data_IF_427337778021
#
_entry.id   IF_427337778021
#
_cell.length_a   1.000
_cell.length_b   1.000
_cell.length_c   1.000
_cell.angle_alpha   90.00
_cell.angle_beta   90.00
_cell.angle_gamma   90.00
#
_symmetry.space_group_name_H-M   'P 1'
#
loop_
_entity.id
_entity.type
_entity.pdbx_description
1 polymer ?
#
# COMPACT_ATOMS: atom_id res chain seq x y z
N UNK A 1 -57.13 44.13 87.22
CA UNK A 1 -57.34 44.92 87.84
C UNK A 1 -56.53 46.17 87.31
N UNK A 2 -56.87 47.58 87.69
CA UNK A 2 -56.74 48.66 87.53
C UNK A 2 -55.59 49.20 86.69
N UNK A 3 -55.80 50.30 86.17
CA UNK A 3 -56.27 51.49 86.46
C UNK A 3 -54.72 52.48 86.12
N UNK A 4 -54.61 53.40 85.48
CA UNK A 4 -55.25 54.68 84.87
C UNK A 4 -53.76 55.56 84.23
N UNK A 5 -54.53 55.78 83.20
CA UNK A 5 -54.11 57.43 82.95
C UNK A 5 -53.35 58.47 83.23
N UNK A 6 -52.27 59.06 82.61
CA UNK A 6 -52.74 60.47 82.42
C UNK A 6 -51.87 61.17 81.53
N UNK A 7 -52.68 62.19 80.52
CA UNK A 7 -52.16 62.59 79.91
C UNK A 7 -50.63 64.21 79.80
N UNK A 8 -50.24 64.14 78.75
CA UNK A 8 -49.75 65.45 78.78
C UNK A 8 -49.36 66.33 77.75
N UNK A 9 -49.67 67.20 76.95
CA UNK A 9 -49.28 67.59 76.13
C UNK A 9 -47.81 68.90 76.19
N UNK A 10 -47.55 69.96 75.52
CA UNK A 10 -46.80 69.05 74.41
C UNK A 10 -45.21 70.44 73.87
N UNK A 11 -44.23 69.95 73.01
CA UNK A 11 -43.36 71.16 72.72
C UNK A 11 -42.85 71.20 71.38
N UNK A 12 -43.23 71.97 70.64
CA UNK A 12 -42.44 72.01 69.24
C UNK A 12 -40.95 73.39 70.11
N UNK A 13 -39.96 72.63 69.09
CA UNK A 13 -39.71 74.17 68.40
C UNK A 13 -38.63 73.52 67.58
N UNK A 14 -38.49 74.41 66.15
CA UNK A 14 -37.47 74.49 65.66
C UNK A 14 -37.07 74.11 64.53
N UNK A 15 -36.98 74.38 63.19
CA UNK A 15 -36.68 74.11 61.81
C UNK A 15 -35.20 73.79 61.94
N UNK A 16 -35.19 72.80 61.57
CA UNK A 16 -33.49 72.53 60.72
C UNK A 16 -33.97 72.35 58.98
N UNK A 17 -32.67 72.97 58.98
CA UNK A 17 -32.23 73.34 57.44
C UNK A 17 -31.75 72.16 56.39
N UNK A 18 -32.94 71.99 56.17
CA UNK A 18 -32.71 70.73 54.83
C UNK A 18 -31.30 71.13 53.61
N UNK A 19 -30.54 70.45 53.61
CA UNK A 19 -29.36 70.54 52.59
C UNK A 19 -29.84 69.54 51.48
N UNK A 20 -29.26 69.94 50.47
CA UNK A 20 -29.69 69.56 49.21
C UNK A 20 -28.86 68.28 48.86
N UNK A 21 -29.78 67.49 48.89
CA UNK A 21 -29.07 65.41 48.29
C UNK A 21 -29.32 65.76 46.77
N UNK A 22 -27.88 65.55 46.27
CA UNK A 22 -27.75 65.85 44.99
C UNK A 22 -27.96 64.21 44.92
N UNK A 23 -29.36 63.75 44.07
CA UNK A 23 -29.80 62.74 43.75
C UNK A 23 -29.22 62.75 42.08
N UNK A 24 -27.73 61.73 41.88
CA UNK A 24 -27.30 61.59 40.87
C UNK A 24 -28.91 60.78 40.23
N UNK A 25 -29.53 61.16 39.10
CA UNK A 25 -30.39 60.24 38.67
C UNK A 25 -30.17 58.83 38.41
N UNK A 26 -30.71 57.52 38.83
CA UNK A 26 -30.15 56.84 38.76
C UNK A 26 -30.28 56.13 37.19
N UNK A 27 -31.00 56.78 36.33
CA UNK A 27 -30.96 56.47 34.86
C UNK A 27 -29.47 56.76 34.42
N UNK A 28 -28.68 57.73 34.91
CA UNK A 28 -27.11 57.79 34.46
C UNK A 28 -26.54 56.43 34.90
N UNK A 29 -26.60 56.39 36.08
CA UNK A 29 -26.26 55.06 36.11
C UNK A 29 -26.11 54.40 35.63
N UNK A 30 -27.53 53.58 35.10
CA UNK A 30 -27.64 52.60 34.10
C UNK A 30 -27.90 52.73 32.77
N UNK A 31 -27.44 54.07 32.25
CA UNK A 31 -26.78 54.26 31.01
C UNK A 31 -25.25 54.18 31.20
N UNK A 32 -24.26 54.41 31.83
CA UNK A 32 -23.55 54.08 32.33
C UNK A 32 -22.56 52.64 32.22
N UNK A 33 -23.51 51.63 32.95
CA UNK A 33 -23.32 50.40 32.88
C UNK A 33 -23.82 49.68 31.74
N UNK A 34 -24.87 50.61 30.95
CA UNK A 34 -25.60 50.08 29.73
C UNK A 34 -24.34 50.16 28.71
N UNK A 35 -23.66 51.26 28.72
CA UNK A 35 -22.38 51.81 27.99
C UNK A 35 -21.25 51.12 27.94
N UNK A 36 -20.98 50.80 28.77
CA UNK A 36 -19.77 49.61 29.59
C UNK A 36 -19.94 48.55 29.35
N UNK A 37 -21.34 47.71 29.62
CA UNK A 37 -21.96 46.30 28.76
C UNK A 37 -21.67 46.45 27.23
N UNK A 38 -22.23 47.51 26.53
CA UNK A 38 -22.30 47.43 25.22
C UNK A 38 -20.52 47.54 24.22
N UNK A 39 -19.62 48.43 25.67
CA UNK A 39 -18.16 48.71 25.11
C UNK A 39 -17.60 47.17 25.40
N UNK A 40 -17.90 46.35 26.37
CA UNK A 40 -17.26 45.41 26.83
C UNK A 40 -18.15 44.12 25.83
N UNK A 41 -19.11 44.47 25.15
CA UNK A 41 -19.44 43.37 23.90
C UNK A 41 -19.52 43.81 22.51
N UNK A 42 -18.52 45.28 22.12
CA UNK A 42 -17.71 45.48 21.24
C UNK A 42 -16.52 44.94 21.33
N UNK A 43 -15.71 44.93 22.56
CA UNK A 43 -14.04 44.38 22.57
C UNK A 43 -14.25 42.62 22.82
N UNK A 44 -15.18 42.48 23.35
CA UNK A 44 -15.39 40.81 23.52
C UNK A 44 -15.43 40.08 22.06
N UNK A 45 -15.82 40.84 21.06
CA UNK A 45 -16.17 40.25 19.51
C UNK A 45 -14.31 40.60 19.38
N UNK A 46 -13.66 40.28 20.19
CA UNK A 46 -12.23 40.01 19.58
C UNK A 46 -12.48 38.56 18.90
N UNK A 47 -12.27 38.46 17.11
CA UNK A 47 -12.42 37.70 16.25
C UNK A 47 -11.60 36.50 17.26
N UNK A 48 -11.89 35.20 17.55
CA UNK A 48 -10.99 33.89 17.22
C UNK A 48 -10.85 33.65 16.02
N UNK A 49 -9.46 34.29 15.72
CA UNK A 49 -9.09 33.87 14.42
C UNK A 49 -8.87 32.11 15.00
N UNK A 50 -10.15 31.68 14.44
CA UNK A 50 -9.57 30.22 14.35
C UNK A 50 -8.31 29.46 14.04
N UNK A 51 -7.92 28.92 15.10
CA UNK A 51 -6.61 28.44 15.05
C UNK A 51 -6.51 28.15 13.43
N UNK A 52 -5.37 28.22 12.72
CA UNK A 52 -5.49 27.40 11.33
C UNK A 52 -5.17 25.58 11.48
N UNK A 53 -6.11 25.13 10.78
CA UNK A 53 -5.49 23.31 10.46
C UNK A 53 -3.84 23.18 10.80
N UNK A 54 -3.67 22.54 11.93
CA UNK A 54 -2.35 21.92 11.97
C UNK A 54 -1.97 21.03 11.47
N UNK A 55 -1.04 20.90 10.90
CA UNK A 55 -0.84 19.29 10.26
C UNK A 55 0.07 18.96 11.15
N UNK A 56 0.42 17.75 11.01
CA UNK A 56 0.73 16.86 12.17
C UNK A 56 1.53 15.78 11.61
N UNK A 57 1.87 15.26 10.16
CA UNK A 57 2.75 14.52 9.73
C UNK A 57 2.56 14.74 8.45
N UNK A 58 3.48 14.81 8.04
CA UNK A 58 3.81 14.26 5.99
C UNK A 58 4.48 13.01 5.82
N UNK A 59 3.83 12.39 5.05
CA UNK A 59 4.43 11.38 4.31
C UNK A 59 4.89 11.51 2.52
N UNK A 60 5.70 10.81 2.31
CA UNK A 60 5.71 10.58 0.94
C UNK A 60 6.05 8.72 0.72
N UNK A 61 5.69 8.27 -0.52
CA UNK A 61 5.64 6.97 -0.98
C UNK A 61 5.84 7.16 -2.59
N UNK A 62 7.07 7.16 -2.71
CA UNK A 62 7.55 6.89 -4.29
C UNK A 62 7.51 5.47 -5.08
N UNK A 63 7.21 5.18 -5.80
CA UNK A 63 6.79 3.81 -6.60
C UNK A 63 6.80 4.70 -8.28
N UNK A 64 7.01 2.91 -8.51
CA UNK A 64 6.90 3.11 -9.82
C UNK A 64 5.26 3.12 -10.43
N UNK A 65 4.63 2.67 -9.88
CA UNK A 65 3.07 3.09 -10.64
C UNK A 65 2.06 3.84 -9.97
N UNK A 66 2.52 4.50 -8.45
CA UNK A 66 2.14 6.05 -8.50
C UNK A 66 3.20 6.60 -7.25
N UNK A 67 3.22 8.26 -7.61
CA UNK A 67 3.65 8.59 -5.93
C UNK A 67 2.51 9.03 -5.20
N UNK A 68 2.03 8.59 -4.18
CA UNK A 68 1.43 9.17 -2.94
C UNK A 68 2.24 10.05 -1.86
N UNK A 69 0.90 11.11 -1.66
CA UNK A 69 1.72 12.05 -0.54
C UNK A 69 0.46 11.89 0.65
N UNK A 70 0.81 11.61 1.38
CA UNK A 70 0.10 12.19 2.86
C UNK A 70 0.17 13.04 3.41
N UNK A 71 -0.88 14.06 3.61
CA UNK A 71 -0.64 15.19 4.88
C UNK A 71 -2.36 15.05 5.82
N UNK A 72 -1.38 14.75 6.91
CA UNK A 72 -2.24 14.11 8.39
C UNK A 72 -2.27 15.43 9.11
N UNK A 73 -3.63 15.29 9.76
CA UNK A 73 -4.46 16.65 10.43
C UNK A 73 -5.05 16.19 11.48
N UNK A 74 -5.63 17.21 12.21
CA UNK A 74 -6.12 17.01 13.63
C UNK A 74 -7.99 16.62 12.82
N UNK A 75 -8.23 17.77 12.06
CA UNK A 75 -9.26 18.10 11.21
C UNK A 75 -9.18 17.76 10.02
N UNK A 76 -10.63 17.63 8.89
CA UNK A 76 -10.73 17.21 7.32
C UNK A 76 -10.07 18.98 6.99
N UNK A 77 -9.40 18.41 6.29
CA UNK A 77 -8.40 19.64 5.37
C UNK A 77 -9.63 19.79 3.98
N UNK A 78 -9.57 20.73 3.84
CA UNK A 78 -10.37 21.26 2.06
C UNK A 78 -9.53 21.56 1.61
N UNK A 79 -9.16 21.26 0.14
CA UNK A 79 -8.63 21.53 -0.66
C UNK A 79 -8.82 21.66 -2.30
N UNK A 80 -8.01 22.36 -2.91
CA UNK A 80 -8.41 22.64 -4.38
C UNK A 80 -6.98 21.65 -5.33
N UNK A 81 -7.48 20.77 -6.24
CA UNK A 81 -6.19 20.51 -7.06
C UNK A 81 -6.75 20.69 -8.21
N UNK A 82 -5.58 21.06 -9.48
CA UNK A 82 -5.31 21.88 -10.51
C UNK A 82 -4.21 21.30 -11.53
N UNK A 83 -3.93 21.49 -12.52
CA UNK A 83 -2.59 20.83 -13.15
C UNK A 83 -2.71 22.00 -13.85
N UNK A 84 -1.15 21.96 -14.27
CA UNK A 84 -0.67 23.69 -14.91
C UNK A 84 0.13 23.30 -16.16
N UNK A 85 -0.02 23.45 -17.16
CA UNK A 85 1.36 22.75 -17.97
C UNK A 85 2.14 24.24 -18.73
N UNK A 86 3.47 23.78 -19.46
CA UNK A 86 4.74 24.57 -19.70
C UNK A 86 5.14 25.44 -18.21
N UNK A 87 5.59 24.97 -17.85
CA UNK A 87 6.16 23.34 -17.23
C UNK A 87 4.90 22.69 -16.72
N UNK A 88 5.15 21.27 -17.10
CA UNK A 88 4.03 20.73 -16.18
C UNK A 88 4.15 20.80 -14.57
N UNK A 89 3.11 21.33 -14.26
CA UNK A 89 3.26 21.24 -12.61
C UNK A 89 1.43 20.75 -12.16
N UNK A 90 1.71 20.37 -10.79
CA UNK A 90 0.67 20.28 -9.92
C UNK A 90 0.20 21.11 -8.47
N UNK A 91 -0.63 21.66 -8.20
CA UNK A 91 -1.42 22.49 -7.63
C UNK A 91 -2.05 21.83 -6.85
N UNK A 92 -1.52 21.58 -5.52
CA UNK A 92 -2.49 21.98 -4.47
C UNK A 92 -2.93 23.03 -3.24
N UNK A 93 -3.94 23.53 -3.35
CA UNK A 93 -4.31 24.35 -2.75
C UNK A 93 -5.14 23.92 -0.95
N UNK A 94 -4.77 24.65 -0.12
CA UNK A 94 -4.96 23.51 1.54
C UNK A 94 -5.89 24.92 1.64
N UNK A 95 -6.95 24.81 2.23
CA UNK A 95 -7.70 26.02 3.03
C UNK A 95 -7.36 25.82 4.30
N UNK A 96 -7.31 27.59 5.19
CA UNK A 96 -7.24 27.78 6.81
C UNK A 96 -6.36 26.19 7.53
N UNK A 97 -5.33 26.50 6.62
CA UNK A 97 -4.06 25.28 7.01
C UNK A 97 -2.57 26.73 7.62
N UNK A 98 -2.05 25.98 8.72
CA UNK A 98 -0.93 26.53 8.81
C UNK A 98 0.21 26.08 8.74
N UNK A 99 1.50 26.48 8.18
CA UNK A 99 2.43 25.99 7.83
C UNK A 99 3.52 26.07 8.99
N UNK A 100 3.30 24.62 8.92
CA UNK A 100 3.71 23.99 10.13
C UNK A 100 5.24 23.37 10.03
N UNK A 101 6.24 22.81 10.84
CA UNK A 101 7.40 22.34 10.17
C UNK A 101 7.04 20.85 10.03
N UNK A 102 6.25 19.95 10.13
CA UNK A 102 5.66 18.88 9.15
C UNK A 102 5.66 19.17 8.03
N UNK A 103 4.88 19.78 7.91
CA UNK A 103 4.51 20.50 6.68
C UNK A 103 5.92 20.91 5.69
N UNK A 104 6.59 21.51 6.03
CA UNK A 104 7.65 22.52 5.48
C UNK A 104 8.54 21.23 4.95
N UNK A 105 8.62 19.59 5.80
CA UNK A 105 9.45 19.00 5.88
C UNK A 105 9.10 18.15 4.53
N UNK A 106 7.80 18.40 4.03
CA UNK A 106 7.47 17.34 2.44
C UNK A 106 8.61 18.09 1.69
N UNK A 107 8.87 18.80 1.28
CA UNK A 107 9.88 19.41 0.19
C UNK A 107 11.33 18.54 0.20
N UNK A 108 11.67 18.46 1.98
CA UNK A 108 12.66 17.68 1.84
C UNK A 108 12.83 16.23 1.74
N UNK A 109 11.27 15.66 1.50
CA UNK A 109 11.29 14.40 1.93
C UNK A 109 10.74 13.80 0.22
N UNK A 110 10.60 15.02 -0.95
CA UNK A 110 10.92 14.47 -2.27
C UNK A 110 11.97 14.77 -2.65
N UNK A 111 13.14 13.51 -3.38
CA UNK A 111 14.44 13.72 -3.77
C UNK A 111 14.18 13.18 -5.16
N UNK A 112 15.63 13.45 -5.55
CA UNK A 112 15.48 13.47 -6.92
C UNK A 112 15.39 11.76 -7.50
N UNK A 113 15.39 11.11 -6.77
CA UNK A 113 14.94 9.67 -7.05
C UNK A 113 13.17 9.09 -7.21
N UNK A 114 12.02 10.11 -6.90
CA UNK A 114 10.74 10.13 -7.16
C UNK A 114 11.04 10.22 -8.75
N UNK A 115 10.16 8.82 -9.44
CA UNK A 115 9.73 8.68 -10.58
C UNK A 115 8.71 10.25 -11.17
N UNK A 116 8.10 10.74 -10.37
CA UNK A 116 7.12 11.77 -11.03
C UNK A 116 7.08 12.92 -10.74
N UNK A 117 7.93 13.04 -9.45
CA UNK A 117 8.25 14.57 -9.03
C UNK A 117 9.41 14.89 -9.19
N UNK A 118 9.37 15.95 -9.14
CA UNK A 118 11.33 16.91 -9.31
C UNK A 118 11.52 17.65 -8.05
N UNK A 119 10.51 18.33 -7.67
CA UNK A 119 10.30 19.08 -6.71
C UNK A 119 8.83 19.41 -6.13
N UNK A 120 9.38 20.11 -4.77
CA UNK A 120 7.84 20.49 -4.02
C UNK A 120 8.14 22.25 -3.70
N UNK A 121 6.90 23.00 -3.70
CA UNK A 121 6.98 24.18 -3.20
C UNK A 121 6.13 24.81 -2.39
N UNK A 122 6.20 24.93 -0.74
CA UNK A 122 5.23 25.19 -0.20
C UNK A 122 5.27 26.75 0.34
N UNK A 123 4.07 27.53 0.21
CA UNK A 123 3.95 28.78 0.63
C UNK A 123 2.35 29.38 0.77
N UNK A 124 2.15 30.36 1.35
CA UNK A 124 1.28 31.12 1.62
C UNK A 124 0.51 31.74 0.01
N UNK A 125 -0.45 31.51 -0.51
CA UNK A 125 -1.42 32.02 -1.60
C UNK A 125 -2.36 33.13 -1.37
N UNK A 126 -3.07 32.98 -0.67
CA UNK A 126 -4.06 34.30 0.26
C UNK A 126 -3.92 34.26 1.42
N UNK A 127 -4.89 35.01 2.43
CA UNK A 127 -5.20 34.70 3.67
C UNK A 127 -5.90 33.18 3.61
N UNK A 128 -5.46 32.18 4.56
CA UNK A 128 -6.09 31.00 4.84
C UNK A 128 -6.04 30.27 3.97
N UNK A 129 -4.68 30.34 2.57
CA UNK A 129 -4.20 29.55 2.08
C UNK A 129 -2.84 28.67 1.77
N UNK A 130 -2.74 27.67 2.21
CA UNK A 130 -1.29 27.54 1.84
C UNK A 130 -1.52 26.58 0.59
N UNK A 131 -0.67 27.14 -0.64
CA UNK A 131 -0.40 26.29 -1.80
C UNK A 131 0.94 25.86 -1.71
N UNK A 132 1.03 24.15 -2.75
CA UNK A 132 1.97 23.25 -2.89
C UNK A 132 1.45 23.22 -4.35
N UNK A 133 3.00 23.20 -4.48
CA UNK A 133 3.32 23.69 -6.16
C UNK A 133 4.34 21.82 -6.21
N UNK A 134 4.29 21.12 -7.18
CA UNK A 134 4.82 20.10 -7.54
C UNK A 134 5.03 20.13 -8.49
N UNK A 135 6.53 20.49 -8.64
CA UNK A 135 7.24 20.52 -10.23
C UNK A 135 7.07 19.13 -11.21
N UNK A 136 6.43 18.74 -11.75
CA UNK A 136 6.64 17.33 -12.40
C UNK A 136 7.98 16.87 -12.77
N UNK A 137 7.99 15.68 -13.65
CA UNK A 137 8.94 15.44 -14.64
C UNK A 137 8.45 15.02 -15.83
N UNK A 138 6.72 14.57 -15.95
CA UNK A 138 5.94 14.43 -16.63
C UNK A 138 4.33 14.51 -16.80
N UNK A 139 3.94 14.06 -17.49
CA UNK A 139 2.00 14.34 -17.62
C UNK A 139 1.81 13.05 -16.75
N UNK A 140 0.89 13.87 -15.27
CA UNK A 140 0.49 12.62 -14.91
C UNK A 140 -1.49 12.62 -14.51
N UNK A 141 -1.70 11.98 -13.96
CA UNK A 141 -3.14 11.76 -13.81
C UNK A 141 -3.38 12.00 -12.24
N UNK A 142 -3.44 12.65 -11.49
CA UNK A 142 -3.53 12.96 -9.91
C UNK A 142 -4.73 12.72 -9.47
N UNK A 143 -5.06 12.21 -8.40
CA UNK A 143 -6.38 11.75 -7.63
C UNK A 143 -5.85 12.32 -5.96
N UNK A 144 -7.17 13.24 -5.87
CA UNK A 144 -7.20 14.22 -4.40
C UNK A 144 -8.31 13.38 -3.56
N UNK A 145 -8.04 12.71 -2.71
CA UNK A 145 -9.25 12.55 -1.45
C UNK A 145 -8.97 12.73 -0.54
N UNK A 146 -9.64 12.88 0.89
CA UNK A 146 -9.83 12.48 2.65
C UNK A 146 -10.09 11.56 2.62
N UNK A 147 -9.24 11.07 3.90
CA UNK A 147 -9.37 9.94 4.74
C UNK A 147 -10.23 10.29 6.03
N UNK A 148 -10.98 9.46 6.67
CA UNK A 148 -11.45 9.61 8.29
C UNK A 148 -10.49 8.71 8.90
N UNK A 149 -10.33 9.38 10.26
CA UNK A 149 -9.54 8.87 11.45
C UNK A 149 -9.80 7.35 11.35
N UNK A 150 -8.96 6.40 11.54
CA UNK A 150 -8.81 5.07 11.94
C UNK A 150 -7.52 4.75 12.36
N UNK A 151 -7.64 3.89 13.55
CA UNK A 151 -6.40 3.45 14.75
C UNK A 151 -5.59 4.94 15.18
N UNK A 152 -4.44 4.50 14.98
CA UNK A 152 -3.39 6.10 14.74
C UNK A 152 -3.47 6.67 14.47
N UNK A 153 -4.37 6.81 13.42
CA UNK A 153 -3.94 7.87 12.20
C UNK A 153 -5.02 8.95 12.29
N UNK A 154 -5.05 10.21 11.99
CA UNK A 154 -5.59 11.41 12.05
C UNK A 154 -6.20 11.33 10.86
N UNK A 155 -6.95 12.40 10.60
CA UNK A 155 -7.55 12.87 9.36
C UNK A 155 -6.15 13.11 8.09
N UNK A 156 -6.49 12.35 7.18
CA UNK A 156 -5.46 12.10 6.01
C UNK A 156 -6.38 13.00 4.49
N UNK A 157 -5.16 13.86 4.39
CA UNK A 157 -5.44 14.37 2.54
C UNK A 157 -4.69 13.84 2.05
N UNK A 158 -4.98 12.61 0.82
CA UNK A 158 -4.23 11.71 0.32
C UNK A 158 -4.04 12.47 -1.03
N UNK A 159 -2.90 12.49 -1.50
CA UNK A 159 -2.98 12.87 -3.48
C UNK A 159 -1.95 11.71 -3.73
N UNK A 160 -2.45 11.18 -4.56
CA UNK A 160 -1.94 10.22 -5.54
C UNK A 160 -1.97 10.47 -6.81
N UNK A 161 -0.38 11.04 -7.29
CA UNK A 161 0.26 11.11 -8.48
C UNK A 161 0.53 9.68 -9.61
N UNK A 162 -0.25 9.21 -10.53
CA UNK A 162 -0.54 8.31 -11.16
C UNK A 162 0.91 8.78 -12.50
N UNK A 163 1.07 7.75 -13.49
CA UNK A 163 1.22 7.96 -14.63
C UNK A 163 0.18 8.31 -15.49
N UNK A 164 0.14 8.73 -16.77
CA UNK A 164 -0.67 9.02 -17.79
C UNK A 164 -0.63 7.49 -18.53
N UNK A 165 0.28 7.20 -18.64
CA UNK A 165 0.51 5.31 -18.72
C UNK A 165 1.16 4.91 -18.34
N UNK A 166 0.19 3.85 -17.08
CA UNK A 166 0.86 3.03 -16.56
C UNK A 166 2.15 2.28 -17.20
N UNK A 167 3.10 2.33 -16.45
CA UNK A 167 4.27 1.23 -17.28
C UNK A 167 4.25 -0.29 -17.20
N UNK A 168 4.20 -0.86 -18.29
CA UNK A 168 4.07 -2.18 -18.59
C UNK A 168 5.03 -3.20 -18.09
N UNK A 169 4.72 -3.95 -16.78
CA UNK A 169 5.49 -4.46 -15.99
C UNK A 169 6.46 -5.64 -16.98
N UNK A 170 5.70 -5.86 -17.82
CA UNK A 170 6.27 -6.67 -18.99
C UNK A 170 7.82 -6.04 -20.19
N UNK A 171 7.11 -4.72 -19.89
CA UNK A 171 8.54 -4.32 -21.11
C UNK A 171 9.22 -3.79 -19.98
N UNK A 172 9.28 -3.63 -18.76
CA UNK A 172 10.24 -3.35 -17.79
C UNK A 172 11.29 -4.12 -17.58
N UNK A 173 10.55 -5.28 -17.71
CA UNK A 173 12.02 -6.68 -17.63
C UNK A 173 12.11 -6.99 -18.63
N UNK A 174 11.49 -6.71 -20.17
CA UNK A 174 12.78 -6.99 -21.04
C UNK A 174 13.66 -5.91 -21.05
N UNK A 175 13.43 -4.82 -20.90
CA UNK A 175 14.28 -3.94 -20.66
C UNK A 175 15.58 -3.59 -19.67
N UNK A 176 15.29 -4.52 -18.68
CA UNK A 176 16.12 -4.41 -17.51
C UNK A 176 16.70 -5.78 -17.94
N UNK A 177 16.12 -6.75 -18.70
CA UNK A 177 16.99 -8.12 -19.19
C UNK A 177 17.91 -7.74 -20.54
N UNK A 178 17.70 -6.44 -20.94
CA UNK A 178 18.20 -6.19 -22.36
C UNK A 178 19.40 -5.22 -21.89
N UNK A 179 19.73 -4.62 -20.74
CA UNK A 179 20.56 -3.79 -19.99
C UNK A 179 21.54 -5.02 -19.20
N UNK A 180 21.01 -6.10 -18.94
CA UNK A 180 21.91 -6.77 -18.48
C UNK A 180 22.60 -8.06 -19.08
N UNK A 181 22.30 -8.05 -20.55
CA UNK A 181 22.92 -8.73 -21.63
C UNK A 181 23.54 -8.25 -22.29
N UNK A 182 23.61 -6.68 -22.34
CA UNK A 182 24.37 -5.49 -22.53
C UNK A 182 26.01 -5.73 -21.80
N UNK A 183 25.33 -5.40 -20.21
CA UNK A 183 26.64 -5.72 -19.36
C UNK A 183 27.50 -6.98 -19.25
N UNK A 184 26.34 -7.89 -19.28
CA UNK A 184 27.46 -9.18 -19.70
C UNK A 184 28.10 -9.13 -21.35
N UNK A 185 27.73 -8.77 -22.28
CA UNK A 185 28.83 -8.54 -23.53
C UNK A 185 29.53 -7.95 -22.89
N UNK A 186 29.68 -6.45 -22.32
CA UNK A 186 30.50 -5.94 -22.13
C UNK A 186 31.61 -6.34 -21.15
N UNK A 187 31.33 -7.35 -20.13
CA UNK A 187 32.15 -8.26 -19.41
C UNK A 187 32.62 -8.85 -19.87
N UNK A 188 31.87 -9.72 -21.17
CA UNK A 188 32.87 -10.86 -21.87
C UNK A 188 33.89 -9.99 -22.54
N UNK A 189 33.81 -9.24 -23.70
CA UNK A 189 34.48 -8.68 -24.12
C UNK A 189 35.70 -8.05 -23.55
N UNK A 190 35.58 -7.70 -22.57
CA UNK A 190 37.03 -7.27 -21.57
C UNK A 190 37.79 -8.65 -21.15
N UNK A 191 37.28 -9.52 -21.08
CA UNK A 191 37.56 -11.37 -20.94
C UNK A 191 38.68 -11.25 -21.69
N UNK A 192 37.97 -11.12 -23.36
CA UNK A 192 38.32 -11.70 -24.76
C UNK A 192 40.24 -10.92 -24.87
N UNK A 193 40.54 -9.65 -24.22
CA UNK A 193 41.16 -8.65 -25.15
C UNK A 193 42.54 -9.70 -24.11
N UNK A 194 42.66 -10.82 -23.68
CA UNK A 194 44.08 -11.02 -23.29
C UNK A 194 44.74 -12.06 -24.42
N UNK A 195 45.48 -11.73 -25.17
CA UNK A 195 46.25 -12.54 -26.57
C UNK A 195 46.62 -13.66 -25.46
N UNK A 196 46.68 -14.73 -26.09
CA UNK A 196 47.69 -16.01 -26.24
C UNK A 196 48.22 -16.17 -27.28
N UNK A 197 49.94 -16.28 -27.64
CA UNK A 197 50.22 -16.22 -28.20
C UNK A 197 50.57 -17.44 -29.78
N UNK A 198 50.98 -17.11 -31.11
CA UNK A 198 50.70 -18.12 -31.50
C UNK A 198 51.66 -19.67 -31.92
N UNK A 199 51.02 -20.51 -31.80
CA UNK A 199 51.40 -22.12 -31.94
C UNK A 199 51.39 -22.31 -33.72
N UNK A 200 52.12 -23.23 -34.00
CA UNK A 200 52.52 -23.38 -35.80
C UNK A 200 51.99 -24.54 -35.69
N UNK A 201 51.71 -24.64 -37.41
CA UNK A 201 50.68 -25.52 -37.90
C UNK A 201 51.11 -26.69 -38.00
N UNK A 202 50.11 -27.84 -37.93
CA UNK A 202 50.38 -29.36 -37.85
C UNK A 202 49.43 -29.84 -39.11
N UNK A 203 49.62 -30.63 -40.42
CA UNK A 203 49.48 -31.07 -41.22
C UNK A 203 48.15 -32.09 -41.58
N UNK A 204 47.32 -32.13 -42.49
CA UNK A 204 46.14 -32.99 -42.71
C UNK A 204 46.50 -34.44 -43.31
N UNK A 205 46.23 -34.77 -42.78
CA UNK A 205 45.58 -35.89 -44.09
C UNK A 205 44.42 -36.58 -44.38
N UNK A 206 44.36 -36.62 -45.91
CA UNK A 206 43.77 -37.73 -46.37
C UNK A 206 42.28 -38.36 -46.42
N UNK A 207 41.10 -37.89 -47.51
CA UNK A 207 40.21 -38.16 -47.66
C UNK A 207 40.05 -39.73 -48.22
N UNK A 208 38.78 -40.75 -47.41
CA UNK A 208 38.82 -41.67 -47.86
C UNK A 208 36.57 -41.66 -47.96
N UNK A 209 35.62 -42.57 -49.20
CA UNK A 209 34.57 -42.05 -49.40
C UNK A 209 33.90 -42.78 -48.69
N UNK A 210 32.57 -41.95 -48.83
CA UNK A 210 31.19 -42.30 -48.35
C UNK A 210 30.85 -43.46 -49.14
N UNK A 211 29.77 -44.30 -48.68
CA UNK A 211 28.22 -44.88 -49.30
C UNK A 211 27.27 -44.38 -48.80
N UNK A 212 26.93 -44.62 -49.69
CA UNK A 212 25.14 -43.81 -50.29
C UNK A 212 24.00 -44.36 -49.04
N UNK A 213 23.70 -43.17 -48.18
CA UNK A 213 22.99 -43.44 -47.59
C UNK A 213 21.26 -43.17 -48.26
N UNK A 214 20.07 -43.81 -48.22
CA UNK A 214 18.76 -44.35 -48.66
C UNK A 214 18.15 -43.14 -48.19
N UNK A 215 17.22 -42.17 -49.20
CA UNK A 215 16.47 -41.51 -48.54
C UNK A 215 15.14 -41.28 -47.89
N UNK A 216 15.06 -41.41 -46.26
CA UNK A 216 14.27 -41.55 -45.71
C UNK A 216 13.31 -40.76 -45.53
N UNK A 217 11.85 -40.53 -46.48
CA UNK A 217 11.34 -39.26 -46.63
C UNK A 217 10.91 -38.82 -44.82
N UNK A 218 11.28 -37.90 -44.69
CA UNK A 218 10.89 -37.16 -43.11
C UNK A 218 9.65 -36.90 -43.47
N UNK A 219 8.69 -37.38 -42.39
CA UNK A 219 7.41 -36.98 -42.29
C UNK A 219 7.13 -35.89 -41.83
N UNK A 220 6.65 -34.76 -42.42
CA UNK A 220 7.31 -33.30 -41.57
C UNK A 220 5.74 -32.45 -40.78
N UNK A 221 5.75 -33.90 -39.93
CA UNK A 221 4.42 -33.73 -38.99
C UNK A 221 5.12 -33.80 -37.30
N UNK A 222 6.50 -34.44 -37.63
CA UNK A 222 7.33 -34.34 -36.20
C UNK A 222 7.41 -32.34 -35.55
N UNK A 223 6.34 -32.67 -34.56
CA UNK A 223 6.13 -31.49 -33.99
C UNK A 223 7.83 -30.47 -33.77
N UNK A 224 7.39 -29.38 -33.92
CA UNK A 224 8.67 -28.30 -33.58
C UNK A 224 8.33 -28.81 -32.13
N UNK A 225 9.31 -28.41 -31.32
CA UNK A 225 9.49 -28.51 -29.67
C UNK A 225 8.48 -27.23 -29.78
N UNK A 226 7.21 -27.35 -29.43
CA UNK A 226 6.75 -26.34 -28.42
C UNK A 226 7.45 -25.27 -27.43
N UNK A 227 7.48 -24.29 -27.88
CA UNK A 227 8.33 -23.24 -27.01
C UNK A 227 7.26 -23.65 -25.73
N UNK A 228 8.60 -24.06 -24.81
CA UNK A 228 7.85 -23.86 -23.27
C UNK A 228 7.41 -22.64 -22.64
N UNK A 229 6.53 -22.63 -22.69
CA UNK A 229 6.40 -21.52 -22.17
C UNK A 229 6.39 -20.80 -20.66
N UNK A 230 7.04 -20.03 -20.38
CA UNK A 230 6.99 -19.73 -18.94
C UNK A 230 5.98 -19.48 -17.80
N UNK A 231 5.83 -20.36 -16.70
CA UNK A 231 4.89 -19.96 -15.63
C UNK A 231 5.59 -18.84 -15.28
N UNK A 232 4.02 -18.00 -15.36
CA UNK A 232 4.34 -16.39 -14.55
C UNK A 232 3.29 -16.77 -12.91
N UNK A 233 4.41 -16.06 -12.26
CA UNK A 233 4.27 -16.18 -10.67
C UNK A 233 4.30 -14.85 -9.83
N UNK A 234 2.38 -14.66 -9.55
CA UNK A 234 2.52 -13.18 -9.37
C UNK A 234 2.55 -13.44 -7.56
N UNK A 235 3.60 -12.70 -7.19
CA UNK A 235 4.00 -12.21 -5.52
C UNK A 235 3.31 -11.32 -5.20
N UNK A 236 2.58 -11.11 -3.57
CA UNK A 236 1.99 -10.35 -3.31
C UNK A 236 2.75 -10.38 -2.10
N UNK A 237 3.29 -8.90 -1.88
CA UNK A 237 3.88 -9.32 -0.48
C UNK A 237 2.56 -8.07 0.55
N UNK A 238 2.53 -8.74 1.21
CA UNK A 238 1.18 -7.69 2.15
C UNK A 238 1.49 -6.70 2.73
N UNK A 239 0.66 -5.98 2.89
CA UNK A 239 0.78 -4.66 3.39
C UNK A 239 1.70 -3.74 2.44
N UNK A 240 2.21 -2.58 3.18
CA UNK A 240 2.96 -1.92 1.99
C UNK A 240 2.63 -0.09 2.65
N UNK A 241 3.73 0.98 2.51
CA UNK A 241 3.42 2.13 2.37
C UNK A 241 2.91 2.94 4.24
N UNK A 242 1.53 3.37 4.03
CA UNK A 242 0.76 3.77 5.12
C UNK A 242 0.49 2.80 5.67
N UNK A 243 0.29 1.48 5.33
CA UNK A 243 -0.42 0.51 6.35
C UNK A 243 1.29 -0.35 6.50
N UNK A 244 1.66 -0.50 7.75
CA UNK A 244 2.31 -1.22 8.15
C UNK A 244 2.10 -2.57 8.28
N UNK A 245 1.06 -3.11 8.03
CA UNK A 245 0.56 -4.80 9.01
C UNK A 245 0.47 -4.84 10.42
N UNK A 246 0.73 -6.44 10.89
CA UNK A 246 0.77 -5.76 12.45
C UNK A 246 2.38 -6.04 12.63
N UNK A 247 2.73 -4.89 13.76
CA UNK A 247 3.61 -5.04 14.99
C UNK A 247 4.04 -6.01 15.74
N UNK A 248 5.28 -6.65 15.52
CA UNK A 248 6.05 -7.19 16.45
C UNK A 248 6.17 -6.54 17.74
N UNK A 249 6.26 -7.42 18.97
CA UNK A 249 7.21 -6.58 20.09
C UNK A 249 8.15 -6.01 20.13
N UNK A 250 8.98 -5.95 19.32
CA UNK A 250 10.34 -5.42 19.12
C UNK A 250 10.13 -4.32 18.33
N UNK A 251 9.34 -3.92 17.57
CA UNK A 251 8.80 -3.36 16.55
C UNK A 251 8.76 -3.63 15.01
N UNK A 252 8.69 -4.85 14.90
CA UNK A 252 8.89 -5.41 13.28
C UNK A 252 7.88 -5.02 12.77
N UNK A 253 7.66 -4.58 11.76
CA UNK A 253 6.43 -4.40 10.57
C UNK A 253 6.47 -5.62 9.59
N UNK A 254 5.27 -5.94 9.70
CA UNK A 254 5.01 -7.05 8.98
C UNK A 254 5.37 -6.71 7.48
N UNK A 255 5.08 -5.69 6.69
CA UNK A 255 4.92 -5.09 5.35
C UNK A 255 6.93 -5.20 5.04
N UNK A 256 7.77 -5.04 5.82
CA UNK A 256 8.83 -5.11 6.03
C UNK A 256 9.47 -6.36 5.89
N UNK A 257 8.96 -7.65 6.47
CA UNK A 257 8.64 -8.95 6.77
C UNK A 257 8.66 -9.54 5.20
N UNK A 258 7.24 -9.09 4.66
CA UNK A 258 6.47 -10.08 3.71
C UNK A 258 7.54 -9.45 2.29
N UNK A 259 7.63 -8.45 2.72
CA UNK A 259 8.82 -7.88 1.12
C UNK A 259 10.13 -8.31 1.53
N UNK A 260 10.75 -8.64 2.50
CA UNK A 260 11.90 -9.44 2.26
C UNK A 260 11.58 -11.13 1.84
N UNK A 261 11.03 -11.75 2.30
CA UNK A 261 10.33 -13.04 2.07
C UNK A 261 10.01 -13.22 0.28
N UNK A 262 9.13 -11.91 -0.28
CA UNK A 262 8.65 -12.06 -1.30
C UNK A 262 9.63 -11.84 -2.47
N UNK A 263 10.73 -10.93 -1.95
CA UNK A 263 12.11 -11.10 -2.86
C UNK A 263 13.12 -12.21 -3.11
N UNK A 264 13.13 -13.05 -2.32
CA UNK A 264 13.74 -14.07 -2.00
C UNK A 264 13.47 -15.31 -2.54
N UNK A 265 12.15 -15.40 -2.41
CA UNK A 265 10.89 -16.06 -3.07
C UNK A 265 11.15 -15.72 -4.73
N UNK A 266 11.17 -14.63 -5.07
CA UNK A 266 11.26 -14.43 -6.63
C UNK A 266 12.77 -14.75 -6.72
N UNK A 267 13.84 -14.68 -6.06
CA UNK A 267 14.75 -15.30 -7.02
C UNK A 267 14.94 -16.26 -7.06
N UNK A 268 15.08 -17.69 -6.09
CA UNK A 268 14.32 -18.83 -6.07
C UNK A 268 13.54 -19.32 -7.42
N UNK A 269 12.31 -18.36 -7.60
CA UNK A 269 11.54 -18.63 -8.59
C UNK A 269 12.09 -18.24 -10.45
N UNK A 270 12.91 -17.52 -10.27
CA UNK A 270 13.67 -16.89 -11.37
C UNK A 270 14.69 -17.86 -11.46
N UNK A 271 15.79 -18.92 -10.53
CA UNK A 271 16.61 -19.87 -10.84
C UNK A 271 15.93 -20.78 -11.63
N UNK A 272 14.99 -21.19 -11.49
CA UNK A 272 13.99 -22.21 -11.83
C UNK A 272 14.00 -21.72 -13.79
N UNK A 273 14.39 -23.00 -14.57
CA UNK A 273 14.02 -22.99 -16.12
C UNK A 273 13.13 -22.25 -17.00
N UNK A 274 12.00 -22.60 -16.10
CA UNK A 274 10.50 -22.43 -16.92
C UNK A 274 9.58 -22.01 -15.84
N UNK A 275 10.21 -20.83 -15.23
CA UNK A 275 9.32 -20.33 -14.22
C UNK A 275 9.90 -18.77 -14.15
N UNK A 276 8.54 -18.06 -13.70
CA UNK A 276 9.58 -16.17 -13.92
C UNK A 276 8.14 -15.82 -12.51
N UNK A 277 8.56 -15.12 -11.61
CA UNK A 277 8.62 -14.27 -10.60
C UNK A 277 8.03 -13.05 -11.08
N UNK A 278 6.88 -12.25 -10.81
CA UNK A 278 6.63 -10.72 -10.82
C UNK A 278 6.54 -10.36 -9.62
N UNK A 279 6.69 -9.80 -8.61
CA UNK A 279 6.48 -8.44 -7.42
C UNK A 279 5.08 -7.93 -7.49
N UNK A 280 4.38 -7.72 -7.35
CA UNK A 280 3.15 -7.07 -6.86
C UNK A 280 3.55 -5.59 -6.63
N UNK A 281 4.25 -5.58 -5.40
CA UNK A 281 5.10 -4.48 -4.87
C UNK A 281 7.04 -4.91 -4.72
N UNK A 282 7.58 -4.24 -5.21
CA UNK A 282 8.88 -4.27 -5.42
C UNK A 282 9.91 -3.84 -4.22
N UNK A 283 8.97 -2.05 -3.32
CA UNK A 283 9.20 -1.43 -2.07
C UNK A 283 8.42 -1.07 -1.24
N UNK A 284 8.70 -0.02 -0.79
CA UNK A 284 7.49 0.23 0.16
C UNK A 284 6.98 1.65 0.07
N UNK A 285 5.33 0.70 -0.66
CA UNK A 285 4.39 1.51 -0.67
C UNK A 285 2.89 1.06 -0.69
N UNK A 286 2.14 1.39 -0.81
CA UNK A 286 0.53 0.36 -0.06
C UNK A 286 0.17 0.71 -1.80
N UNK A 287 -0.37 -0.98 -1.97
CA UNK A 287 -1.71 -1.45 -2.85
C UNK A 287 -2.80 -1.43 -2.72
N UNK A 288 -3.72 -0.77 -3.49
CA UNK A 288 -5.14 -1.14 -2.49
C UNK A 288 -5.67 -2.47 -3.36
N UNK A 289 -6.26 -3.66 -2.44
CA UNK A 289 -6.12 -5.01 -2.73
C UNK A 289 -7.02 -5.23 -3.82
N UNK A 290 -7.89 -4.59 -4.53
CA UNK A 290 -8.28 -4.97 -5.70
C UNK A 290 -7.26 -4.29 -7.12
N UNK A 291 -6.72 -3.36 -6.93
CA UNK A 291 -5.18 -3.34 -7.87
C UNK A 291 -4.23 -4.34 -7.43
N UNK A 292 -4.04 -5.44 -6.97
CA UNK A 292 -3.02 -6.39 -6.27
C UNK A 292 -3.64 -7.44 -7.81
N UNK A 293 -4.50 -8.01 -7.38
CA UNK A 293 -5.61 -8.84 -8.47
C UNK A 293 -5.66 -8.30 -9.60
N UNK A 294 -5.67 -7.21 -10.24
CA UNK A 294 -5.73 -6.54 -11.68
C UNK A 294 -3.64 -6.66 -11.83
N UNK A 295 -3.08 -6.42 -11.35
CA UNK A 295 -1.53 -6.45 -11.45
C UNK A 295 -1.21 -7.64 -11.81
N UNK A 296 -1.90 -9.05 -11.03
CA UNK A 296 -1.59 -10.20 -11.10
C UNK A 296 -2.02 -10.79 -12.64
N UNK A 297 -3.18 -10.20 -12.91
CA UNK A 297 -4.40 -10.63 -14.69
C UNK A 297 -3.46 -9.66 -15.39
N UNK A 298 -2.94 -8.44 -15.39
CA UNK A 298 -2.12 -7.75 -16.46
C UNK A 298 -1.10 -8.29 -16.55
N UNK A 299 -0.42 -9.30 -15.95
CA UNK A 299 1.05 -9.82 -16.23
C UNK A 299 0.94 -11.15 -16.71
N UNK A 300 -0.47 -11.46 -16.78
CA UNK A 300 -1.21 -12.90 -16.88
C UNK A 300 -0.60 -14.07 -16.44
N UNK A 301 -0.63 -13.92 -15.08
CA UNK A 301 -0.10 -14.53 -13.77
C UNK A 301 -0.77 -16.41 -14.25
N UNK A 302 -0.64 -17.28 -13.79
CA UNK A 302 -0.96 -18.34 -13.45
C UNK A 302 -0.97 -19.12 -12.61
N UNK A 303 -0.20 -18.48 -11.30
CA UNK A 303 -0.83 -18.20 -9.84
C UNK A 303 -0.42 -17.21 -9.11
N UNK A 304 -1.17 -16.67 -7.94
CA UNK A 304 -0.86 -15.72 -7.29
C UNK A 304 -0.46 -16.21 -5.54
N UNK A 305 0.42 -15.32 -4.91
CA UNK A 305 0.58 -16.15 -4.13
C UNK A 305 0.87 -14.57 -3.09
N UNK A 306 0.07 -14.49 -2.08
CA UNK A 306 0.04 -13.57 -1.44
C UNK A 306 0.86 -13.79 0.04
N UNK A 307 1.93 -13.13 0.57
CA UNK A 307 2.60 -13.65 1.76
C UNK A 307 2.57 -12.22 3.00
N UNK A 308 2.12 -13.20 4.25
CA UNK A 308 2.04 -12.60 5.28
C UNK A 308 2.64 -13.13 6.37
N UNK A 309 2.55 -11.88 7.92
CA UNK A 309 3.12 -12.67 8.82
C UNK A 309 2.35 -11.76 10.34
N UNK A 310 1.00 -12.21 9.73
CA UNK A 310 0.00 -11.77 11.05
C UNK A 310 0.42 -11.60 12.44
N UNK A 311 0.07 -10.69 13.18
CA UNK A 311 -0.25 -10.92 14.45
C UNK A 311 -2.01 -11.94 14.66
N UNK A 312 -1.42 -12.93 15.89
CA UNK A 312 -2.89 -13.84 16.58
C UNK A 312 -3.74 -13.00 17.84
N UNK A 313 -4.74 -12.59 17.80
CA UNK A 313 -4.86 -12.22 19.28
C UNK A 313 -4.39 -13.29 20.38
N UNK A 314 -4.09 -14.60 20.22
CA UNK A 314 -3.21 -15.20 21.56
C UNK A 314 -1.89 -15.00 20.77
N UNK A 315 -1.09 -14.83 22.20
CA UNK A 315 0.34 -14.54 21.82
C UNK A 315 1.14 -15.32 21.79
N UNK A 316 0.80 -16.41 22.01
CA UNK A 316 1.86 -17.89 21.79
C UNK A 316 1.65 -18.68 20.40
N UNK A 317 0.03 -18.02 19.81
CA UNK A 317 0.09 -18.71 18.68
C UNK A 317 1.60 -18.70 18.24
N UNK A 318 1.75 -19.72 17.00
CA UNK A 318 2.55 -20.05 16.47
C UNK A 318 2.10 -21.00 15.16
N UNK A 319 3.18 -20.81 14.35
CA UNK A 319 3.35 -21.70 13.05
C UNK A 319 2.34 -21.22 11.72
N UNK A 320 3.24 -21.89 10.67
CA UNK A 320 2.40 -21.31 9.52
C UNK A 320 0.88 -21.78 8.99
N UNK A 321 0.01 -21.16 7.91
CA UNK A 321 -1.01 -21.38 7.57
C UNK A 321 -0.81 -20.85 6.10
N UNK A 322 -1.99 -21.74 5.43
CA UNK A 322 -2.41 -21.34 4.32
C UNK A 322 -3.66 -21.61 3.85
N UNK A 323 -3.90 -19.91 3.42
CA UNK A 323 -5.41 -20.31 2.85
C UNK A 323 -5.62 -19.74 1.78
N UNK A 324 -7.52 -20.33 1.38
CA UNK A 324 -7.71 -19.83 -0.30
C UNK A 324 -9.26 -19.32 0.03
N UNK A 325 -9.46 -18.55 -0.89
CA UNK A 325 -10.65 -17.84 -0.86
C UNK A 325 -11.98 -19.35 -0.62
N UNK A 326 -13.10 -18.52 0.21
CA UNK A 326 -14.39 -19.30 0.32
C UNK A 326 -15.41 -18.05 -0.19
N UNK A 327 -16.64 -18.48 -1.24
CA UNK A 327 -17.69 -17.39 -1.15
C UNK A 327 -18.41 -17.70 -0.70
N UNK A 328 -18.54 -19.05 0.25
CA UNK A 328 -19.81 -19.60 1.19
C UNK A 328 -18.99 -19.31 2.86
N UNK A 329 -18.38 -19.00 3.09
CA UNK A 329 -18.35 -18.09 4.73
C UNK A 329 -16.32 -19.23 4.80
N UNK A 330 -16.02 -18.78 5.71
CA UNK A 330 -14.94 -19.23 6.62
C UNK A 330 -14.57 -20.55 7.23
N UNK A 331 -13.94 -21.31 6.77
CA UNK A 331 -13.99 -22.82 7.67
C UNK A 331 -13.07 -22.55 8.89
N UNK A 332 -13.17 -21.78 9.67
CA UNK A 332 -13.10 -21.35 11.08
C UNK A 332 -13.48 -19.93 11.57
N UNK A 333 -13.68 -19.65 12.98
CA UNK A 333 -13.48 -18.64 13.30
C UNK A 333 -12.60 -17.55 13.46
N UNK A 334 -11.32 -18.30 13.54
CA UNK A 334 -9.82 -17.58 13.11
C UNK A 334 -10.09 -17.50 11.75
N UNK A 335 -10.20 -17.85 10.99
CA UNK A 335 -9.80 -17.56 9.22
C UNK A 335 -10.93 -16.57 9.14
N UNK A 336 -12.15 -16.47 9.46
CA UNK A 336 -12.88 -15.44 9.35
C UNK A 336 -12.45 -14.28 10.14
N UNK A 337 -12.20 -13.96 11.22
CA UNK A 337 -11.20 -12.58 12.05
C UNK A 337 -10.13 -12.36 11.09
N UNK A 338 -9.47 -13.32 10.88
CA UNK A 338 -7.69 -13.07 10.07
C UNK A 338 -8.69 -12.59 8.26
N UNK A 339 -9.48 -12.94 7.86
CA UNK A 339 -10.17 -12.45 6.57
C UNK A 339 -10.41 -11.18 6.74
N UNK A 340 -11.19 -10.78 7.98
CA UNK A 340 -11.85 -9.47 7.58
C UNK A 340 -10.72 -8.18 8.00
N UNK A 341 -9.92 -8.56 9.52
CA UNK A 341 -8.72 -7.60 9.55
C UNK A 341 -7.86 -7.70 7.94
N UNK A 342 -7.59 -8.43 7.36
CA UNK A 342 -6.90 -8.30 5.81
C UNK A 342 -7.49 -8.06 5.62
N UNK A 343 -8.60 -7.74 5.27
CA UNK A 343 -9.59 -6.74 3.78
C UNK A 343 -10.21 -5.28 4.76
N UNK A 344 -9.55 -5.26 5.68
CA UNK A 344 -9.34 -3.81 6.50
C UNK A 344 -8.17 -2.91 5.53
N UNK A 345 -6.92 -3.78 5.24
CA UNK A 345 -6.34 -3.10 4.89
C UNK A 345 -6.36 -1.66 4.16
N UNK A 346 -7.36 -1.80 2.94
CA UNK A 346 -7.43 -0.24 2.21
C UNK A 346 -8.05 0.45 3.04
N UNK A 347 -8.65 0.46 4.25
CA UNK A 347 -8.59 1.65 5.33
C UNK A 347 -7.31 1.91 5.61
N UNK A 348 -6.58 1.29 6.19
CA UNK A 348 -5.29 1.81 6.99
C UNK A 348 -4.31 2.20 5.73
N UNK A 349 -4.41 2.12 4.73
CA UNK A 349 -4.01 2.58 3.61
C UNK A 349 -3.97 3.05 2.45
N UNK A 350 -5.58 3.41 2.85
CA UNK A 350 -5.92 4.87 2.46
C UNK A 350 -6.00 4.48 1.10
N UNK A 351 -7.21 3.33 0.66
CA UNK A 351 -7.90 3.19 -0.51
C UNK A 351 -8.74 4.12 -0.75
N UNK A 352 -9.19 5.10 -2.16
CA UNK A 352 -10.44 5.52 -2.71
C UNK A 352 -11.47 4.95 -2.91
N UNK A 353 -12.51 4.46 -1.98
CA UNK A 353 -13.60 3.87 -1.94
C UNK A 353 -14.76 4.43 -2.93
N UNK A 354 -14.66 5.53 -3.23
CA UNK A 354 -15.24 6.13 -3.71
C UNK A 354 -15.14 5.81 -5.33
N UNK A 355 -14.08 5.30 -5.89
CA UNK A 355 -14.05 5.39 -7.35
C UNK A 355 -14.56 3.89 -7.43
N UNK A 356 -15.71 4.12 -8.75
CA UNK A 356 -16.47 3.26 -9.24
C UNK A 356 -15.69 2.83 -10.14
N UNK A 357 -14.86 1.69 -9.68
CA UNK A 357 -14.10 0.44 -10.92
C UNK A 357 -15.47 -0.52 -11.39
N UNK A 358 -15.65 -0.32 -12.40
CA UNK A 358 -16.06 -1.18 -13.59
C UNK A 358 -15.64 -2.88 -13.36
N UNK A 359 -14.60 -3.02 -13.18
CA UNK A 359 -14.35 -4.32 -13.14
C UNK A 359 -14.73 -4.84 -11.73
N UNK A 360 -14.81 -4.01 -10.14
CA UNK A 360 -15.37 -4.80 -9.25
C UNK A 360 -16.63 -5.27 -9.66
N UNK A 361 -17.67 -5.01 -10.44
CA UNK A 361 -19.31 -5.16 -10.75
C UNK A 361 -18.61 -6.62 -11.30
N UNK A 362 -17.74 -7.06 -12.48
CA UNK A 362 -17.19 -7.78 -13.94
C UNK A 362 -16.85 -9.07 -12.60
N UNK A 363 -16.27 -8.90 -11.40
CA UNK A 363 -15.69 -9.91 -10.42
C UNK A 363 -17.17 -10.92 -10.17
N UNK A 364 -17.91 -9.83 -10.19
CA UNK A 364 -18.90 -10.97 -8.94
C UNK A 364 -19.93 -11.85 -9.96
N UNK A 365 -19.47 -12.51 -11.08
CA UNK A 365 -20.28 -12.96 -12.04
C UNK A 365 -19.76 -13.82 -12.93
N UNK A 366 -18.33 -14.62 -12.40
CA UNK A 366 -18.35 -15.65 -13.20
C UNK A 366 -18.01 -16.83 -12.55
N UNK A 367 -19.03 -18.13 -12.84
CA UNK A 367 -18.92 -19.34 -12.71
C UNK A 367 -17.68 -19.88 -13.17
N UNK A 368 -16.55 -19.37 -13.68
CA UNK A 368 -15.14 -20.12 -13.36
C UNK A 368 -14.44 -20.29 -12.16
N UNK A 369 -15.03 -19.38 -11.15
CA UNK A 369 -14.31 -19.53 -9.71
C UNK A 369 -14.28 -21.07 -9.08
N UNK A 370 -15.84 -21.53 -8.96
CA UNK A 370 -15.52 -22.79 -8.49
C UNK A 370 -14.06 -23.72 -8.86
N UNK A 371 -13.55 -23.45 -10.12
CA UNK A 371 -12.68 -24.48 -10.76
C UNK A 371 -10.94 -23.44 -9.99
N UNK A 372 -11.02 -22.48 -10.18
CA UNK A 372 -9.86 -21.82 -9.70
C UNK A 372 -9.35 -21.87 -8.28
N UNK A 373 -10.38 -21.83 -7.28
CA UNK A 373 -10.76 -22.77 -5.70
C UNK A 373 -10.12 -24.15 -5.31
N UNK A 374 -10.62 -24.54 -6.78
CA UNK A 374 -10.37 -25.96 -6.08
C UNK A 374 -8.72 -26.19 -6.60
N UNK A 375 -8.15 -25.47 -7.84
CA UNK A 375 -7.00 -25.29 -7.78
C UNK A 375 -6.08 -24.54 -6.74
N UNK A 376 -6.61 -23.53 -5.96
CA UNK A 376 -5.94 -22.98 -5.42
C UNK A 376 -6.01 -23.89 -3.86
N UNK A 377 -6.48 -24.56 -3.80
CA UNK A 377 -6.82 -25.54 -2.23
C UNK A 377 -5.79 -26.95 -2.82
N UNK A 378 -5.38 -27.57 -4.14
CA UNK A 378 -4.55 -27.94 -4.44
C UNK A 378 -2.94 -27.69 -4.30
N UNK A 379 -2.72 -26.47 -4.66
CA UNK A 379 -1.65 -25.70 -4.26
C UNK A 379 -1.25 -25.64 -3.20
N UNK A 380 -2.63 -24.78 -2.59
CA UNK A 380 -2.21 -24.59 -1.03
C UNK A 380 -1.66 -25.91 0.13
N UNK A 381 -2.60 -27.24 0.07
CA UNK A 381 -2.41 -28.21 0.21
C UNK A 381 -0.24 -28.50 -0.13
N UNK A 382 -0.18 -28.73 -1.20
CA UNK A 382 1.49 -28.72 -1.59
C UNK A 382 2.21 -27.55 -0.82
N UNK A 383 2.14 -26.69 -0.94
CA UNK A 383 3.16 -25.27 -0.25
C UNK A 383 2.96 -26.15 1.34
N UNK A 384 2.04 -26.27 1.97
CA UNK A 384 1.85 -26.01 3.07
C UNK A 384 1.90 -27.98 3.76
N UNK A 385 2.16 -28.26 3.09
CA UNK A 385 3.18 -29.67 2.97
C UNK A 385 4.40 -29.57 3.77
N UNK A 386 5.15 -28.54 2.54
CA UNK A 386 6.58 -28.15 2.36
C UNK A 386 6.73 -27.43 3.51
N UNK A 387 5.65 -26.54 4.00
CA UNK A 387 5.90 -25.59 5.30
C UNK A 387 6.39 -26.42 6.64
N UNK A 388 5.16 -27.49 6.59
CA UNK A 388 5.12 -28.13 7.76
C UNK A 388 6.96 -29.03 7.93
N UNK A 389 7.37 -29.19 7.22
CA UNK A 389 9.10 -30.10 7.35
C UNK A 389 10.17 -28.62 7.70
N UNK A 390 9.67 -27.24 7.77
CA UNK A 390 10.50 -25.97 8.08
C UNK A 390 10.08 -25.44 9.17
N UNK A 391 8.80 -25.44 9.70
CA UNK A 391 7.46 -24.90 10.73
C UNK A 391 7.01 -25.32 11.50
N UNK A 392 6.45 -25.21 12.72
CA UNK A 392 5.32 -25.96 13.22
C UNK A 392 4.13 -25.24 12.54
N UNK A 393 3.25 -26.16 12.05
CA UNK A 393 1.95 -25.53 11.08
C UNK A 393 0.70 -25.31 12.27
N UNK A 394 0.09 -24.13 12.12
CA UNK A 394 -0.96 -23.48 13.26
C UNK A 394 -2.23 -24.26 12.40
N UNK A 395 -1.99 -24.87 11.52
CA UNK A 395 -3.56 -25.45 11.20
C UNK A 395 -2.98 -26.24 10.04
N UNK A 396 -2.84 -27.90 10.24
CA UNK A 396 -2.54 -28.86 9.36
C UNK A 396 -3.36 -29.28 8.04
N UNK A 397 -4.44 -28.12 7.85
CA UNK A 397 -5.02 -28.66 6.50
C UNK A 397 -5.36 -26.27 5.56
N UNK A 398 -5.48 -26.62 4.37
CA UNK A 398 -5.90 -25.39 3.83
C UNK A 398 -7.10 -24.97 4.62
N UNK A 399 -7.04 -23.44 5.09
CA UNK A 399 -8.37 -22.86 5.64
C UNK A 399 -8.99 -22.27 4.61
N UNK A 400 -10.05 -21.24 4.32
CA UNK A 400 -10.53 -21.10 3.37
C UNK A 400 -11.61 -19.53 3.98
N UNK A 401 -11.32 -18.49 3.80
CA UNK A 401 -12.27 -17.51 4.00
C UNK A 401 -12.36 -16.71 2.77
N UNK A 402 -13.34 -15.15 3.18
CA UNK A 402 -13.35 -14.53 1.51
C UNK A 402 -12.53 -12.98 2.04
N UNK A 403 -11.03 -13.66 1.79
CA UNK A 403 -10.17 -12.61 1.43
C UNK A 403 -9.93 -12.26 0.09
N UNK A 404 -10.17 -10.45 0.26
CA UNK A 404 -10.56 -9.80 -0.97
C UNK A 404 -9.61 -9.95 -1.98
N UNK A 405 -7.95 -10.17 -1.46
CA UNK A 405 -6.94 -10.28 -1.99
C UNK A 405 -6.71 -11.52 -3.41
N UNK A 406 -7.63 -12.78 -2.77
CA UNK A 406 -7.96 -13.82 -3.18
C UNK A 406 -8.71 -13.89 -4.39
N UNK A 407 -10.07 -12.77 -4.54
CA UNK A 407 -10.44 -12.94 -5.63
C UNK A 407 -9.92 -12.79 -7.08
N UNK A 408 -9.16 -13.16 -7.62
CA UNK A 408 -8.86 -13.47 -9.30
C UNK A 408 -9.92 -14.57 -9.05
N UNK A 409 -10.83 -14.50 -10.33
CA UNK A 409 -11.66 -15.65 -10.78
C UNK A 409 -10.76 -16.72 -11.58
N UNK A 410 -9.88 -15.90 -12.32
CA UNK A 410 -9.12 -16.67 -13.50
C UNK A 410 -7.65 -17.23 -12.82
N UNK A 411 -7.16 -16.91 -12.25
CA UNK A 411 -5.50 -17.48 -11.39
C UNK A 411 -5.75 -18.22 -10.27
N UNK A 412 -5.28 -19.80 -9.93
CA UNK A 412 -5.29 -19.94 -8.52
C UNK A 412 -4.55 -18.94 -7.42
N UNK A 413 -5.11 -18.95 -6.69
CA UNK A 413 -4.75 -17.98 -4.90
C UNK A 413 -4.28 -18.32 -4.00
N UNK A 414 -3.81 -18.58 -3.35
CA UNK A 414 -3.20 -18.46 -2.03
C UNK A 414 -2.87 -17.42 -0.86
N UNK A 415 -3.13 -17.22 -0.03
CA UNK A 415 -2.36 -16.15 1.19
C UNK A 415 -1.41 -17.48 2.34
N UNK A 416 -0.62 -17.16 2.16
CA UNK A 416 0.55 -17.52 3.54
C UNK A 416 1.13 -17.17 4.46
N UNK A 417 0.12 -17.25 5.81
CA UNK A 417 0.87 -17.03 7.21
C UNK A 417 1.97 -17.56 7.30
N UNK A 418 3.13 -16.32 6.84
CA UNK A 418 4.78 -17.64 7.45
C UNK A 418 5.36 -17.44 8.54
N UNK A 419 4.69 -16.88 10.04
CA UNK A 419 4.51 -17.36 11.00
C UNK A 419 4.11 -16.33 11.83
N UNK A 420 3.55 -16.36 13.08
CA UNK A 420 2.95 -14.86 13.54
C UNK A 420 3.64 -14.09 14.52
N UNK A 421 4.11 -12.87 13.76
CA UNK A 421 4.73 -11.84 13.96
C UNK A 421 4.52 -11.13 16.05
N UNK A 422 3.10 -11.33 16.38
CA UNK A 422 2.93 -11.45 17.43
C UNK A 422 3.41 -12.08 18.67
N UNK A 423 4.07 -13.41 17.98
CA UNK A 423 4.94 -14.35 18.98
C UNK A 423 6.21 -13.86 19.03
N UNK A 424 7.33 -13.42 20.00
CA UNK A 424 8.54 -12.78 20.19
C UNK A 424 9.79 -13.96 19.27
N UNK A 425 9.10 -15.57 19.44
CA UNK A 425 10.23 -16.43 19.21
C UNK A 425 10.19 -16.34 17.34
N UNK A 426 8.73 -16.36 17.10
CA UNK A 426 8.93 -16.16 15.58
C UNK A 426 8.88 -14.90 15.19
N UNK A 427 8.69 -13.57 15.86
CA UNK A 427 9.01 -12.55 15.28
C UNK A 427 11.02 -12.18 15.19
N UNK A 428 11.51 -12.66 16.07
CA UNK A 428 13.38 -13.00 15.83
C UNK A 428 13.49 -13.91 14.53
N UNK A 429 12.39 -15.43 14.46
CA UNK A 429 12.38 -16.21 12.82
C UNK A 429 12.20 -15.48 11.74
N UNK A 430 11.06 -14.44 11.90
CA UNK A 430 10.76 -13.71 10.64
C UNK A 430 12.18 -12.85 10.43
N UNK A 431 12.73 -12.28 10.91
CA UNK A 431 13.86 -10.95 10.72
C UNK A 431 15.07 -11.93 10.64
N UNK A 432 15.26 -13.26 10.49
CA UNK A 432 16.15 -13.86 10.15
C UNK A 432 16.23 -14.32 8.65
N UNK A 433 17.50 -13.86 7.84
CA UNK A 433 17.68 -13.79 6.21
C UNK A 433 17.39 -15.79 6.03
N UNK A 434 18.46 -16.44 7.23
CA UNK A 434 18.39 -17.71 7.10
C UNK A 434 16.80 -18.73 7.05
N UNK A 435 15.73 -17.82 7.96
CA UNK A 435 14.63 -18.52 8.07
C UNK A 435 13.53 -17.88 6.63
N UNK A 436 13.73 -16.92 6.66
CA UNK A 436 13.28 -16.42 5.06
C UNK A 436 13.40 -16.96 3.69
N UNK A 437 14.91 -17.58 3.77
CA UNK A 437 15.22 -18.33 2.82
C UNK A 437 14.71 -19.66 2.96
N UNK A 438 14.68 -20.32 4.18
CA UNK A 438 13.85 -21.26 3.91
C UNK A 438 12.68 -21.44 3.94
N UNK A 439 11.80 -20.46 4.04
CA UNK A 439 10.47 -20.28 3.56
C UNK A 439 10.25 -19.90 2.07
N UNK A 440 11.30 -19.60 1.80
CA UNK A 440 11.28 -19.12 0.11
C UNK A 440 11.42 -20.62 -0.65
N UNK A 441 12.35 -21.48 -0.18
CA UNK A 441 12.64 -22.81 -0.73
C UNK A 441 11.71 -23.61 -0.30
N UNK A 442 10.70 -23.61 0.30
CA UNK A 442 9.56 -24.51 0.58
C UNK A 442 8.91 -24.00 -0.31
N UNK A 443 8.30 -23.09 -0.15
CA UNK A 443 7.31 -22.57 -1.01
C UNK A 443 7.38 -22.95 -2.36
N UNK A 444 8.68 -22.91 -2.78
CA UNK A 444 8.90 -22.74 -4.57
C UNK A 444 8.84 -24.57 -4.14
N UNK A 445 9.41 -25.25 -3.45
CA UNK A 445 9.24 -26.43 -3.36
C UNK A 445 8.27 -26.89 -3.43
N UNK A 446 6.64 -26.96 -2.79
CA UNK A 446 5.77 -26.87 -2.73
C UNK A 446 4.92 -26.38 -4.46
N UNK A 447 5.31 -24.76 -4.86
CA UNK A 447 5.07 -24.81 -6.51
C UNK A 447 5.55 -25.71 -7.82
N UNK A 448 6.70 -26.50 -7.21
CA UNK A 448 7.04 -27.08 -8.36
C UNK A 448 6.32 -28.41 -8.11
N UNK A 449 6.00 -28.76 -7.52
CA UNK A 449 5.19 -30.26 -6.81
C UNK A 449 3.79 -29.71 -7.25
N UNK A 450 3.16 -28.75 -7.29
CA UNK A 450 1.87 -28.15 -7.57
C UNK A 450 2.11 -28.70 -9.38
N UNK A 451 3.03 -27.91 -10.03
CA UNK A 451 3.03 -27.98 -11.39
C UNK A 451 3.18 -29.29 -12.64
N UNK A 452 3.90 -29.79 -11.66
CA UNK A 452 4.62 -31.49 -11.66
C UNK A 452 3.35 -32.20 -11.59
N UNK A 453 2.11 -32.34 -11.38
CA UNK A 453 0.77 -32.77 -11.03
C UNK A 453 0.08 -32.16 -12.30
N UNK A 454 -0.49 -30.71 -12.16
CA UNK A 454 -1.33 -30.06 -12.75
C UNK A 454 -0.16 -28.84 -13.67
N UNK A 455 -0.07 -29.36 -15.04
CA UNK A 455 0.22 -28.21 -15.84
C UNK A 455 -0.01 -27.64 -16.13
N UNK A 456 0.18 -26.22 -16.43
CA UNK A 456 -0.67 -24.89 -16.53
C UNK A 456 -1.04 -25.54 -18.35
N UNK A 457 -2.66 -24.69 -18.78
CA UNK A 457 -2.84 -25.01 -19.72
C UNK A 457 -2.00 -24.40 -20.76
N UNK A 458 -1.82 -25.18 -21.68
CA UNK A 458 -0.91 -24.06 -22.85
C UNK A 458 -2.11 -23.16 -23.33
N UNK A 459 -1.44 -21.46 -23.36
CA UNK A 459 -1.86 -20.66 -24.15
C UNK A 459 -2.28 -20.27 -25.73
N UNK A 460 -3.22 -20.30 -26.22
CA UNK A 460 -3.58 -20.19 -27.76
C UNK A 460 -2.44 -18.75 -27.97
N UNK A 461 -1.52 -18.99 -28.65
CA UNK A 461 -0.31 -18.04 -29.56
C UNK A 461 -1.37 -17.47 -30.05
N UNK A 462 -1.85 -16.25 -29.80
CA UNK A 462 -2.53 -15.32 -30.46
C UNK A 462 -1.86 -14.93 -31.54
N UNK A 463 -1.32 -15.23 -32.79
CA UNK A 463 -1.20 -15.00 -33.68
C UNK A 463 -1.26 -13.61 -33.91
N UNK A 464 -0.65 -12.47 -33.98
CA UNK A 464 -0.38 -11.35 -34.16
C UNK A 464 0.27 -11.52 -35.76
N UNK A 465 -0.54 -11.67 -36.40
CA UNK A 465 -0.56 -11.07 -37.86
C UNK A 465 -0.38 -9.92 -37.98
N UNK A 466 0.86 -9.65 -38.96
CA UNK A 466 1.31 -8.08 -39.11
C UNK A 466 0.89 -7.64 -39.96
#
# INVERSE_FOLDING_TARGET
>A
MVNASQALRPYRPATAFAAPRCAFPIAYLIFLIQFALLLAAAFGAAATHAAGIQITSTRIWPATDYTRVTIESQQPIRHKLFSLKNPERLVLDLEDVEITAALSALADKIGGTDPYVQSVRIGRFKPGTVRLVFDLKAEVKPQAFTLAPIGDYGHRLVLDIYPLEPPDPLFAFLDKRQAQREAAAETASAAENKEPAPAAPETAPAAVPRPAAKTARADPRKARPEAARFIIIAIDAGHGGEDPGAIGRSGTQEKNVTLAIARKLKERIDEEPNMRAVLIRDSDYFIPLHMRVQKARRVKADLFLSIHADAFIKPHARGSSVFALSERGATSVAANWLAKKENDADLVGGANLDVKDPYLKQTLLDLSQTATINDSLKLGKNVLSELGGINTLHKNQVEQAGFAVLRAPDIPSILIETAFISNPEEERSLRSDAYQNKMADAIVTGIKRHFARNPPPARDQLVLNP
#
